data_IF_125022258256
#
_entry.id   IF_125022258256
#
_cell.length_a   1.000
_cell.length_b   1.000
_cell.length_c   1.000
_cell.angle_alpha   90.00
_cell.angle_beta   90.00
_cell.angle_gamma   90.00
#
_symmetry.space_group_name_H-M   'P 1'
#
loop_
_entity.id
_entity.type
_entity.pdbx_description
1 polymer ?
#
# COMPACT_ATOMS: atom_id res chain seq x y z
N UNK A 1 -11.67 21.30 18.00
CA UNK A 1 -11.00 20.56 16.81
C UNK A 1 -10.66 18.97 16.79
N UNK A 2 -11.74 18.62 16.15
CA UNK A 2 -11.57 16.87 16.16
C UNK A 2 -10.04 16.37 16.02
N UNK A 3 -9.54 16.07 16.62
CA UNK A 3 -8.06 15.58 16.35
C UNK A 3 -7.69 13.93 15.95
N UNK A 4 -8.25 13.50 14.97
CA UNK A 4 -8.59 12.18 14.79
C UNK A 4 -7.88 12.09 13.59
N UNK A 5 -7.41 10.85 13.08
CA UNK A 5 -7.56 10.24 11.61
C UNK A 5 -9.12 9.60 11.47
N UNK A 6 -9.53 10.15 9.96
CA UNK A 6 -11.11 9.47 9.76
C UNK A 6 -10.76 8.28 8.63
N UNK A 7 -11.23 6.98 9.26
CA UNK A 7 -11.17 6.04 8.42
C UNK A 7 -12.06 5.42 7.67
N UNK A 8 -11.73 5.18 5.90
CA UNK A 8 -12.71 4.51 5.08
C UNK A 8 -12.48 3.55 4.42
N UNK A 9 -13.08 2.57 5.46
CA UNK A 9 -12.62 0.81 5.41
C UNK A 9 -13.25 0.40 3.69
N UNK A 10 -13.09 -0.12 2.69
CA UNK A 10 -13.21 -0.19 1.69
C UNK A 10 -13.49 0.92 0.51
N UNK A 11 -12.78 1.99 0.65
CA UNK A 11 -12.85 3.07 -0.19
C UNK A 11 -12.82 2.62 -1.48
N UNK A 12 -14.08 2.90 -2.55
CA UNK A 12 -14.41 3.10 -3.53
C UNK A 12 -13.67 4.21 -4.68
N UNK A 13 -13.78 3.94 -5.94
CA UNK A 13 -13.55 4.56 -7.14
C UNK A 13 -14.32 5.08 -8.02
N UNK A 14 -14.82 6.87 -8.17
CA UNK A 14 -15.93 7.01 -8.60
C UNK A 14 -16.17 7.17 -10.15
N UNK A 15 -15.18 6.24 -10.89
CA UNK A 15 -15.55 6.26 -12.65
C UNK A 15 -15.55 4.59 -12.59
N UNK A 16 -16.03 3.58 -13.00
CA UNK A 16 -16.32 2.95 -13.69
C UNK A 16 -17.76 1.86 -13.85
N UNK A 17 -17.86 1.47 -14.95
CA UNK A 17 -18.64 0.52 -15.88
C UNK A 17 -18.19 -1.10 -15.75
N UNK A 18 -16.85 -1.15 -15.76
CA UNK A 18 -16.30 -2.30 -15.65
C UNK A 18 -16.02 -2.85 -14.38
N UNK A 19 -16.44 -2.89 -12.96
CA UNK A 19 -16.33 -3.36 -11.96
C UNK A 19 -15.79 -2.39 -10.65
N UNK A 20 -15.98 -2.43 -9.56
CA UNK A 20 -15.40 -1.62 -8.53
C UNK A 20 -14.22 -1.98 -8.57
N UNK A 21 -12.96 -1.23 -8.38
CA UNK A 21 -11.99 -1.12 -8.27
C UNK A 21 -12.02 -0.43 -6.74
N UNK A 22 -12.04 -1.07 -5.57
CA UNK A 22 -11.76 -1.08 -4.36
C UNK A 22 -10.52 -1.14 -3.82
N UNK A 23 -9.88 -0.22 -2.54
CA UNK A 23 -9.23 0.01 -1.84
C UNK A 23 -8.94 -0.24 -0.39
N UNK A 24 -8.32 -1.11 -0.12
CA UNK A 24 -8.78 -1.26 1.44
C UNK A 24 -9.23 -0.15 2.48
N UNK A 25 -8.37 0.78 2.76
CA UNK A 25 -8.58 1.90 3.21
C UNK A 25 -7.94 3.19 2.81
N UNK A 26 -8.83 4.30 2.89
CA UNK A 26 -9.11 5.77 2.77
C UNK A 26 -8.67 6.22 4.22
N UNK A 27 -7.87 7.49 4.23
CA UNK A 27 -7.10 7.61 6.28
C UNK A 27 -7.07 8.57 5.60
N UNK A 28 -7.84 9.93 6.31
CA UNK A 28 -8.05 11.36 6.17
C UNK A 28 -7.35 11.93 7.54
N UNK A 29 -6.70 13.26 7.51
CA UNK A 29 -7.06 14.01 8.97
C UNK A 29 -5.91 14.89 9.15
N UNK A 30 -5.51 15.46 10.03
CA UNK A 30 -4.17 16.31 10.45
C UNK A 30 -3.14 15.34 11.49
N UNK A 31 -2.21 15.90 11.06
CA UNK A 31 -0.58 15.09 11.33
C UNK A 31 0.31 16.25 11.53
N UNK A 32 0.65 16.32 12.73
CA UNK A 32 0.99 17.93 13.01
C UNK A 32 1.23 18.79 12.63
N UNK A 33 -0.36 19.64 12.01
CA UNK A 33 -0.66 20.26 11.54
C UNK A 33 -0.85 20.46 10.38
N UNK A 34 -0.46 19.03 9.62
CA UNK A 34 -0.55 18.93 8.05
C UNK A 34 -1.73 17.98 7.80
N UNK A 35 -2.70 18.88 6.97
CA UNK A 35 -3.55 17.81 5.77
C UNK A 35 -3.08 16.50 5.37
N UNK A 36 -3.70 15.48 5.70
CA UNK A 36 -3.15 14.24 4.89
C UNK A 36 -4.11 13.67 4.74
N UNK A 37 -4.07 12.63 3.19
CA UNK A 37 -4.70 11.71 2.55
C UNK A 37 -3.90 10.50 2.43
N UNK A 38 -4.47 9.67 2.62
CA UNK A 38 -3.40 8.46 2.31
C UNK A 38 -4.54 7.20 1.62
N UNK A 39 -4.17 6.41 0.84
CA UNK A 39 -4.56 5.18 0.19
C UNK A 39 -3.60 3.74 0.87
N UNK A 40 -4.23 3.28 1.39
CA UNK A 40 -3.85 1.64 2.53
C UNK A 40 -4.57 0.90 1.56
N UNK A 41 -3.46 -0.29 1.03
CA UNK A 41 -3.85 -1.70 0.32
C UNK A 41 -2.38 -2.69 1.12
N UNK A 42 -3.33 -3.33 2.55
CA UNK A 42 -2.73 -4.40 3.07
C UNK A 42 -3.17 -5.80 2.46
N UNK A 43 -1.74 -6.55 2.47
CA UNK A 43 -2.07 -8.10 2.25
C UNK A 43 -1.08 -9.02 2.63
N UNK A 44 -1.22 -9.96 2.40
CA UNK A 44 0.22 -11.25 3.07
C UNK A 44 0.71 -11.43 1.75
N UNK A 45 2.37 -11.30 1.97
CA UNK A 45 3.34 -11.72 1.16
C UNK A 45 4.19 -12.83 1.07
N UNK A 46 3.86 -14.04 0.47
CA UNK A 46 4.48 -15.23 0.39
C UNK A 46 4.89 -15.94 -0.72
N UNK A 47 4.33 -15.22 -2.08
CA UNK A 47 4.65 -15.89 -3.52
C UNK A 47 5.02 -14.96 -4.43
N UNK A 48 5.20 -14.81 -5.54
CA UNK A 48 5.37 -14.21 -6.87
C UNK A 48 4.08 -13.80 -7.33
N UNK A 49 3.00 -14.79 -7.02
CA UNK A 49 1.80 -14.30 -7.28
C UNK A 49 1.02 -13.50 -6.27
N UNK A 50 1.40 -13.24 -5.26
CA UNK A 50 1.16 -12.18 -4.19
C UNK A 50 1.99 -10.90 -4.56
N UNK A 51 2.88 -10.89 -4.77
CA UNK A 51 4.12 -10.11 -5.32
C UNK A 51 3.17 -9.32 -6.70
N UNK A 52 2.92 -10.33 -7.80
CA UNK A 52 1.98 -9.51 -9.02
C UNK A 52 0.83 -8.56 -8.33
N UNK A 53 0.13 -9.27 -7.07
CA UNK A 53 -1.26 -8.79 -6.80
C UNK A 53 -0.81 -7.44 -6.35
N UNK A 54 -0.05 -7.19 -5.39
CA UNK A 54 0.36 -5.85 -4.57
C UNK A 54 0.87 -4.81 -6.06
N UNK A 55 1.73 -5.50 -6.65
CA UNK A 55 1.77 -4.31 -7.98
C UNK A 55 0.50 -4.50 -8.41
N UNK A 56 -0.42 -5.25 -8.91
CA UNK A 56 -2.11 -4.67 -9.64
C UNK A 56 -2.27 -3.24 -8.36
N UNK A 57 -2.13 -4.00 -6.89
CA UNK A 57 -2.79 -3.01 -6.18
C UNK A 57 -2.45 -1.51 -6.14
N UNK A 58 -0.60 -1.20 -6.35
CA UNK A 58 -0.08 -0.06 -6.41
C UNK A 58 -0.66 0.21 -7.68
N UNK A 59 -0.69 0.16 -8.93
CA UNK A 59 -1.42 0.54 -10.14
C UNK A 59 -2.96 1.08 -9.94
N UNK A 60 -3.65 0.31 -8.82
CA UNK A 60 -4.87 0.83 -8.94
C UNK A 60 -4.96 1.81 -8.06
N UNK A 61 -4.18 1.91 -7.40
CA UNK A 61 -3.66 3.32 -6.22
C UNK A 61 -3.72 4.64 -7.22
N UNK A 62 -2.62 4.23 -7.91
CA UNK A 62 -1.99 5.77 -8.54
C UNK A 62 -3.17 6.16 -9.58
N UNK A 63 -4.30 4.98 -9.89
CA UNK A 63 -5.43 5.90 -10.32
C UNK A 63 -6.61 6.10 -9.73
N UNK A 64 -6.62 6.30 -7.90
CA UNK A 64 -7.45 6.08 -7.72
C UNK A 64 -8.37 7.48 -7.42
N UNK A 65 -9.43 7.69 -7.50
CA UNK A 65 -10.22 8.60 -7.63
C UNK A 65 -11.53 8.84 -6.69
N UNK A 66 -11.54 9.59 -5.44
CA UNK A 66 -12.79 8.86 -4.33
C UNK A 66 -14.43 9.44 -5.54
N UNK A 67 -15.58 8.85 -5.10
CA UNK A 67 -16.22 8.94 -5.54
C UNK A 67 -17.19 10.40 -5.07
N UNK A 68 -16.65 11.65 -4.12
CA UNK A 68 -16.94 12.56 -3.92
C UNK A 68 -15.82 13.57 -3.66
N UNK A 69 -16.71 14.99 -4.03
CA UNK A 69 -15.74 16.01 -4.32
C UNK A 69 -15.60 16.45 -2.95
N UNK A 70 -16.12 15.82 -1.77
CA UNK A 70 -16.21 15.97 -0.36
C UNK A 70 -15.37 15.36 0.12
N UNK A 71 -14.28 14.44 -0.70
CA UNK A 71 -13.47 13.46 0.01
C UNK A 71 -12.49 14.00 -1.01
N UNK A 72 -11.19 14.29 -0.11
CA UNK A 72 -9.87 14.63 -0.83
C UNK A 72 -8.93 13.63 -1.39
N UNK A 73 -8.57 14.73 -2.14
CA UNK A 73 -7.77 13.59 -3.02
C UNK A 73 -6.61 13.27 -2.63
N UNK A 74 -6.39 11.92 -2.68
CA UNK A 74 -5.33 11.19 -1.77
C UNK A 74 -3.87 11.58 -2.00
N UNK A 75 -3.07 11.93 -1.34
CA UNK A 75 -1.68 12.62 -1.22
C UNK A 75 -0.73 11.47 -1.96
N UNK A 76 -0.77 9.91 -0.99
CA UNK A 76 0.03 9.50 -0.73
C UNK A 76 -1.03 7.74 -0.80
N UNK A 77 0.10 7.14 -1.47
CA UNK A 77 -0.45 5.58 -1.65
C UNK A 77 0.74 4.76 -0.47
N UNK A 78 0.37 3.57 0.35
CA UNK A 78 0.94 3.34 0.93
C UNK A 78 0.73 1.50 1.09
N UNK A 79 1.75 0.90 0.45
CA UNK A 79 1.13 -0.64 0.40
C UNK A 79 1.73 -1.25 1.69
N UNK A 80 1.50 -2.29 2.36
CA UNK A 80 1.34 -2.67 3.13
C UNK A 80 1.15 -4.74 3.24
N UNK A 81 2.31 -5.03 3.89
CA UNK A 81 2.22 -6.56 3.89
C UNK A 81 2.95 -7.01 4.63
N UNK A 82 2.00 -8.39 5.15
CA UNK A 82 2.93 -9.22 6.28
C UNK A 82 3.30 -10.11 5.66
N UNK A 83 4.62 -10.81 6.15
CA UNK A 83 5.69 -12.01 5.82
C UNK A 83 5.99 -12.21 7.32
N UNK A 84 6.50 -13.94 7.47
CA UNK A 84 6.75 -14.48 8.08
C UNK A 84 8.36 -14.92 7.33
N UNK A 85 8.61 -14.71 6.48
CA UNK A 85 9.49 -14.94 5.81
C UNK A 85 10.73 -14.09 5.65
N UNK A 86 12.41 -14.34 6.37
CA UNK A 86 13.21 -13.33 6.83
C UNK A 86 13.96 -12.57 5.42
N UNK A 87 13.76 -13.32 4.58
CA UNK A 87 14.40 -13.24 3.23
C UNK A 87 13.17 -12.53 2.27
N UNK A 88 12.47 -12.50 2.64
CA UNK A 88 11.02 -11.76 1.87
C UNK A 88 11.18 -10.25 2.53
N UNK A 89 11.47 -10.11 3.76
CA UNK A 89 11.26 -8.83 4.22
C UNK A 89 12.52 -8.04 4.44
N UNK A 90 13.65 -9.04 3.85
CA UNK A 90 15.18 -8.80 3.27
C UNK A 90 15.11 -7.99 1.98
N UNK A 91 14.37 -8.53 0.86
CA UNK A 91 14.30 -8.53 -0.41
C UNK A 91 13.49 -7.16 -0.46
N UNK A 92 12.43 -6.60 0.07
CA UNK A 92 11.71 -5.68 0.22
C UNK A 92 12.17 -4.50 0.65
N UNK A 93 13.60 -4.81 1.29
CA UNK A 93 14.27 -3.41 2.14
C UNK A 93 14.69 -3.26 1.01
N UNK A 94 15.90 -4.23 0.29
CA UNK A 94 16.91 -4.25 -1.18
C UNK A 94 16.05 -4.70 -2.11
N UNK A 95 15.46 -4.93 -2.60
CA UNK A 95 14.60 -5.01 -3.94
C UNK A 95 16.11 -5.79 -4.99
N UNK A 96 16.03 -6.91 -5.27
CA UNK A 96 17.05 -7.09 -6.67
C UNK A 96 16.09 -8.09 -7.73
N UNK A 97 16.60 -8.32 -9.07
CA UNK A 97 15.80 -9.09 -9.87
C UNK A 97 15.90 -10.17 -9.42
N UNK A 98 14.33 -10.99 -9.69
CA UNK A 98 14.15 -12.09 -9.48
C UNK A 98 13.81 -13.44 -10.91
N UNK A 99 14.05 -14.37 -10.75
CA UNK A 99 13.75 -15.08 -12.13
C UNK A 99 12.01 -15.22 -12.53
N UNK A 100 11.20 -14.95 -11.08
CA UNK A 100 9.43 -14.69 -10.95
C UNK A 100 9.01 -13.28 -11.56
N UNK A 101 8.58 -13.42 -12.70
CA UNK A 101 8.06 -11.66 -13.25
C UNK A 101 7.22 -10.89 -12.19
N UNK A 102 6.81 -11.53 -11.05
CA UNK A 102 5.86 -11.07 -10.05
C UNK A 102 6.99 -10.09 -9.31
N UNK A 103 7.64 -10.75 -8.92
CA UNK A 103 8.59 -10.16 -7.61
C UNK A 103 9.60 -8.58 -8.59
N UNK A 104 9.97 -9.15 -9.80
CA UNK A 104 10.45 -8.13 -10.55
C UNK A 104 9.05 -7.27 -10.74
N UNK A 105 7.74 -6.94 -11.49
CA UNK A 105 6.91 -5.84 -11.22
C UNK A 105 6.82 -5.54 -9.94
N UNK A 106 6.92 -6.07 -8.82
CA UNK A 106 6.91 -5.42 -7.34
C UNK A 106 8.16 -4.63 -7.57
N UNK A 107 9.32 -4.69 -7.65
CA UNK A 107 10.35 -4.43 -7.61
C UNK A 107 10.53 -2.87 -8.12
N UNK A 108 10.03 -2.92 -9.48
CA UNK A 108 9.33 -1.89 -10.37
C UNK A 108 8.73 -0.51 -9.35
N UNK A 109 7.66 -1.12 -8.92
CA UNK A 109 6.57 -0.12 -7.66
C UNK A 109 6.84 0.14 -6.49
N UNK A 110 8.15 -0.43 -5.95
CA UNK A 110 9.22 -0.05 -4.78
C UNK A 110 9.99 0.80 -5.10
N UNK A 111 10.67 0.64 -6.60
CA UNK A 111 11.51 1.92 -6.67
C UNK A 111 10.72 3.03 -7.36
N UNK A 112 9.53 3.35 -7.61
CA UNK A 112 9.06 4.37 -7.29
C UNK A 112 8.40 4.94 -6.07
N UNK A 113 8.88 4.41 -5.19
CA UNK A 113 8.17 4.68 -3.94
C UNK A 113 9.56 5.86 -3.28
N UNK A 114 8.69 6.97 -2.31
CA UNK A 114 9.47 7.77 -1.86
C UNK A 114 10.56 7.05 -0.31
N UNK A 115 9.87 6.19 -0.14
CA UNK A 115 10.08 5.28 0.89
C UNK A 115 9.48 3.90 1.16
N UNK A 116 10.29 2.83 1.29
CA UNK A 116 10.08 1.32 1.67
C UNK A 116 10.62 0.88 2.74
N UNK A 117 10.54 -0.38 3.88
CA UNK A 117 11.26 -0.70 4.64
C UNK A 117 9.99 -1.58 5.24
N UNK A 118 10.87 -2.33 6.86
CA UNK A 118 10.39 -3.18 7.12
C UNK A 118 10.47 -3.03 8.89
N UNK A 119 9.26 -3.60 9.40
CA UNK A 119 8.96 -3.36 11.45
C UNK A 119 9.03 -4.42 11.47
N UNK A 120 10.02 -5.13 12.13
CA UNK A 120 9.85 -6.95 13.45
C UNK A 120 8.73 -6.61 14.14
N UNK A 121 7.82 -7.67 13.87
CA UNK A 121 6.83 -7.52 15.16
C UNK A 121 7.30 -8.84 16.17
N UNK A 122 7.78 -8.48 17.54
CA UNK A 122 7.55 -9.07 18.54
C UNK A 122 6.90 -10.00 18.99
N UNK A 123 6.44 -11.29 18.37
CA UNK A 123 5.41 -11.41 18.76
C UNK A 123 5.95 -13.16 18.93
N UNK A 124 4.60 -14.21 18.81
CA UNK A 124 5.24 -15.58 19.12
C UNK A 124 5.94 -16.26 18.13
N UNK A 125 5.05 -15.74 16.73
CA UNK A 125 6.03 -15.71 15.70
C UNK A 125 6.84 -14.84 14.78
N UNK A 126 7.99 -14.93 14.63
CA UNK A 126 8.46 -13.39 14.27
C UNK A 126 8.07 -13.06 12.50
N UNK A 127 7.09 -12.17 13.05
CA UNK A 127 5.93 -11.36 11.59
C UNK A 127 6.96 -10.39 11.53
N UNK A 128 7.19 -10.00 10.16
CA UNK A 128 7.95 -8.92 9.97
C UNK A 128 6.63 -7.89 8.69
N UNK A 129 6.18 -6.57 9.34
CA UNK A 129 5.40 -5.55 8.24
C UNK A 129 6.62 -5.16 7.33
N UNK A 130 6.23 -5.51 6.74
CA UNK A 130 7.03 -4.77 5.20
C UNK A 130 5.49 -3.32 4.79
N UNK A 131 6.71 -2.56 4.38
CA UNK A 131 5.76 -0.86 4.02
C UNK A 131 6.59 -0.56 3.04
N UNK A 132 5.60 0.21 1.93
CA UNK A 132 6.01 1.40 0.78
C UNK A 132 4.89 2.15 0.89
N UNK A 133 5.80 3.54 0.79
CA UNK A 133 4.67 4.98 0.52
C UNK A 133 5.76 5.84 -0.77
N UNK A 134 4.71 5.70 -1.80
CA UNK A 134 4.80 6.92 -2.50
C UNK A 134 3.57 7.76 -2.98
N UNK A 135 4.22 9.32 -3.28
CA UNK A 135 3.73 9.85 -3.55
C UNK A 135 2.63 9.94 -5.03
N UNK A 136 1.14 10.53 -4.89
CA UNK A 136 0.39 10.33 -5.74
C UNK A 136 0.17 11.09 -6.40
#
# INVERSE_FOLDING_TARGET
>A
MQYGLLCYPEASHGYNKNGNKRIDLLVNGDIEGQEVTFLVEAKKMYSSEQASKMFCDFQKMKIFAPVSDSIKKPEYAVLLAVTVSSSNAEWWSNPYECSSNGWNQLMGALNQCEVHGTIMLDTQYRQHIVYAIAKL
#
